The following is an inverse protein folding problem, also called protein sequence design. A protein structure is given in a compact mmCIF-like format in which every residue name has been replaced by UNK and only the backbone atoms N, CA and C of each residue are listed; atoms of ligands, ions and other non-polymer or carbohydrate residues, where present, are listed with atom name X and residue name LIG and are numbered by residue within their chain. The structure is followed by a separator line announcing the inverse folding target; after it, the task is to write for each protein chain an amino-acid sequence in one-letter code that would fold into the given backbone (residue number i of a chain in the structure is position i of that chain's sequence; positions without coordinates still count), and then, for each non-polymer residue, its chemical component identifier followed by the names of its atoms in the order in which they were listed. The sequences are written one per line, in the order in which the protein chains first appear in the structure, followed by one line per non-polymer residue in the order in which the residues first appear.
data_IF_134610390581
#
_entry.id   IF_134610390581
#
_cell.length_a   1.000
_cell.length_b   1.000
_cell.length_c   1.000
_cell.angle_alpha   90.00
_cell.angle_beta   90.00
_cell.angle_gamma   90.00
#
_symmetry.space_group_name_H-M   'P 1'
#
loop_
_entity.id
_entity.type
_entity.pdbx_description
1 polymer ?
#
# COMPACT_ATOMS: atom_id res chain seq x y z
N UNK A 1 0.66 10.95 -9.74
CA UNK A 1 2.47 11.61 -9.36
C UNK A 1 3.44 11.40 -10.43
N UNK A 2 4.38 11.97 -9.89
CA UNK A 2 5.83 11.52 -10.59
C UNK A 2 6.54 10.50 -9.59
N UNK A 3 7.25 9.70 -9.21
CA UNK A 3 8.29 9.17 -8.23
C UNK A 3 8.83 9.53 -7.08
N UNK A 4 8.53 9.42 -6.05
CA UNK A 4 9.22 9.80 -4.76
C UNK A 4 10.59 10.02 -5.03
N UNK A 5 10.85 11.15 -4.32
CA UNK A 5 12.80 11.09 -4.12
C UNK A 5 13.15 10.05 -3.36
N UNK A 6 14.48 9.80 -3.19
CA UNK A 6 15.23 8.67 -2.40
C UNK A 6 15.30 9.58 -1.14
N UNK A 7 15.40 10.55 -1.05
CA UNK A 7 15.36 11.38 0.57
C UNK A 7 14.52 11.25 1.62
N UNK A 8 13.04 10.50 0.69
CA UNK A 8 12.23 9.41 1.97
C UNK A 8 12.83 8.56 2.12
N UNK A 9 13.60 7.94 1.99
CA UNK A 9 14.29 6.72 2.26
C UNK A 9 13.63 5.97 3.68
N UNK A 10 14.01 7.01 4.74
CA UNK A 10 14.17 6.78 5.93
C UNK A 10 12.57 6.55 6.30
N UNK A 11 12.27 7.21 6.18
CA UNK A 11 10.20 7.58 6.47
C UNK A 11 9.42 6.51 5.87
N UNK A 12 9.79 5.87 4.81
CA UNK A 12 9.30 4.29 4.27
C UNK A 12 10.02 3.64 4.86
N UNK A 13 10.73 3.41 5.26
CA UNK A 13 12.06 2.30 6.23
C UNK A 13 10.79 2.49 7.71
N UNK A 14 10.24 3.66 8.07
CA UNK A 14 9.37 3.40 9.51
C UNK A 14 8.32 3.09 9.15
N UNK A 15 7.67 3.52 7.91
CA UNK A 15 6.37 2.47 7.70
C UNK A 15 6.23 0.91 7.47
N UNK A 16 7.82 0.51 7.25
CA UNK A 16 7.74 -1.19 7.55
C UNK A 16 8.18 -1.67 8.90
N UNK A 17 8.18 -0.97 9.43
CA UNK A 17 7.90 -1.48 11.06
C UNK A 17 6.49 -1.44 11.71
N UNK A 18 5.53 -1.19 10.72
CA UNK A 18 4.36 -1.31 10.71
C UNK A 18 3.59 -2.63 10.89
N UNK A 19 4.50 -3.58 9.90
CA UNK A 19 4.53 -4.84 10.06
C UNK A 19 5.12 -6.03 10.93
N UNK A 20 5.84 -5.40 12.10
CA UNK A 20 6.46 -5.89 13.04
C UNK A 20 5.37 -5.89 14.51
N UNK A 21 4.37 -5.13 14.69
CA UNK A 21 3.06 -5.09 14.97
C UNK A 21 2.17 -6.90 15.13
N UNK A 22 2.03 -6.89 16.06
CA UNK A 22 1.01 -8.76 15.95
C UNK A 22 -0.26 -8.66 15.28
N UNK A 23 -1.00 -7.64 14.95
CA UNK A 23 -1.94 -7.66 13.58
C UNK A 23 -1.47 -7.97 12.75
N UNK A 24 -0.56 -7.97 12.29
CA UNK A 24 0.07 -7.88 10.62
C UNK A 24 0.92 -9.27 10.57
N UNK A 25 1.17 -9.86 11.62
CA UNK A 25 2.17 -11.32 11.83
C UNK A 25 1.91 -12.31 10.64
N UNK A 26 0.51 -12.29 10.06
CA UNK A 26 0.13 -13.54 9.27
C UNK A 26 0.51 -12.74 7.36
N UNK A 27 0.08 -11.57 7.61
CA UNK A 27 0.87 -10.93 6.60
C UNK A 27 2.48 -11.13 6.12
N UNK A 28 3.04 -10.71 7.18
CA UNK A 28 4.60 -11.04 6.48
C UNK A 28 5.08 -12.00 6.10
N UNK A 29 4.54 -13.40 6.65
CA UNK A 29 4.43 -14.54 6.08
C UNK A 29 4.35 -14.85 4.23
N UNK A 30 3.59 -13.96 4.03
CA UNK A 30 2.98 -13.95 2.72
C UNK A 30 3.28 -12.81 1.86
N UNK A 31 4.57 -12.22 2.22
CA UNK A 31 5.27 -10.53 2.09
C UNK A 31 5.35 -10.74 0.33
N UNK A 32 6.57 -11.97 -0.22
CA UNK A 32 6.71 -12.13 -1.12
C UNK A 32 5.75 -12.46 -2.27
N UNK A 33 4.56 -12.76 -1.71
CA UNK A 33 3.36 -13.74 -2.44
C UNK A 33 2.32 -12.88 -2.31
N UNK A 34 2.08 -11.39 -3.04
CA UNK A 34 1.38 -10.71 -2.85
C UNK A 34 -0.28 -10.96 -2.93
N UNK A 35 -0.35 -11.92 -3.92
CA UNK A 35 -1.59 -12.29 -4.25
C UNK A 35 -2.33 -13.39 -2.84
N UNK A 36 -1.44 -14.14 -2.12
CA UNK A 36 -2.11 -14.94 -1.02
C UNK A 36 -2.69 -13.77 0.67
N UNK A 37 -1.75 -12.54 0.27
CA UNK A 37 -2.69 -11.55 1.19
C UNK A 37 -4.01 -11.27 1.03
N UNK A 38 -4.36 -11.27 -0.45
CA UNK A 38 -5.69 -10.85 -0.75
C UNK A 38 -6.67 -11.74 0.50
N UNK A 39 -7.76 -10.75 1.46
CA UNK A 39 -8.63 -11.29 2.37
C UNK A 39 -7.76 -11.37 3.30
N UNK A 40 -6.46 -11.38 3.87
CA UNK A 40 -5.71 -11.77 5.22
C UNK A 40 -6.26 -10.67 6.12
N UNK A 41 -6.63 -10.53 7.82
CA UNK A 41 -6.74 -9.96 8.65
C UNK A 41 -8.20 -9.48 8.68
N UNK A 42 -8.52 -8.82 10.03
CA UNK A 42 -10.05 -8.63 10.86
C UNK A 42 -10.42 -7.72 10.05
N UNK A 43 -11.46 -8.15 9.66
CA UNK A 43 -12.56 -6.48 9.60
C UNK A 43 -12.93 -6.28 8.36
N UNK A 44 -13.90 -5.50 7.72
CA UNK A 44 -14.74 -5.43 6.44
C UNK A 44 -13.24 -4.88 5.15
N UNK A 45 -12.60 -4.71 5.69
CA UNK A 45 -10.89 -4.15 4.60
C UNK A 45 -9.81 -5.37 5.54
N UNK A 46 -9.84 -6.40 4.94
CA UNK A 46 -8.48 -7.10 5.72
C UNK A 46 -6.97 -6.34 5.32
N UNK A 47 -6.43 -6.40 6.40
CA UNK A 47 -5.27 -5.73 6.12
C UNK A 47 -4.47 -5.90 5.18
N UNK A 48 -4.48 -7.29 4.51
CA UNK A 48 -4.18 -7.52 3.08
C UNK A 48 -4.30 -6.91 1.79
N UNK A 49 -5.76 -6.49 2.32
CA UNK A 49 -6.01 -5.84 0.91
C UNK A 49 -5.30 -4.34 1.16
N UNK A 50 -5.51 -3.51 2.35
CA UNK A 50 -5.00 -2.54 2.21
C UNK A 50 -3.88 -2.19 2.00
N UNK A 51 -2.44 -3.37 2.16
CA UNK A 51 -1.16 -3.64 2.36
C UNK A 51 -0.90 -4.02 0.14
N UNK A 52 -2.01 -4.79 -0.26
CA UNK A 52 -2.03 -4.96 -1.83
C UNK A 52 -1.96 -3.19 -2.57
N UNK A 53 -3.14 -2.51 -1.85
CA UNK A 53 -3.41 -1.38 -2.64
C UNK A 53 -2.60 -0.74 -2.22
N UNK A 54 -1.68 -0.33 -1.34
CA UNK A 54 -0.67 0.53 -1.07
C UNK A 54 0.98 0.12 -1.74
N UNK A 55 1.04 -1.45 -2.02
CA UNK A 55 2.19 -1.97 -3.06
C UNK A 55 1.94 -1.65 -4.46
N UNK A 56 0.58 -1.86 -5.00
CA UNK A 56 0.36 -1.31 -6.16
C UNK A 56 0.10 -0.10 -6.62
N UNK A 57 0.00 1.02 -5.27
CA UNK A 57 0.39 2.32 -5.70
C UNK A 57 1.90 2.80 -5.69
N UNK A 58 2.69 2.05 -5.06
CA UNK A 58 4.07 1.94 -5.09
C UNK A 58 5.14 1.65 -6.63
N UNK A 59 4.15 0.38 -6.74
CA UNK A 59 4.53 0.02 -8.51
C UNK A 59 4.02 1.53 -9.89
N UNK A 60 2.50 1.54 -9.50
CA UNK A 60 2.30 2.69 -10.00
C UNK A 60 3.19 4.06 -10.26
N UNK A 61 3.79 4.63 -9.44
CA UNK A 61 4.81 5.52 -8.95
C UNK A 61 6.26 5.31 -9.64
N UNK A 62 6.32 4.00 -9.67
CA UNK A 62 8.02 4.18 -9.74
C UNK A 62 7.86 3.29 -11.43
N UNK A 63 6.94 2.85 -11.65
CA UNK A 63 6.48 2.38 -13.35
C UNK A 63 6.95 0.87 -13.05
N UNK A 64 6.83 0.50 -12.35
CA UNK A 64 7.20 -1.18 -12.67
C UNK A 64 5.76 -1.63 -12.87
N UNK A 65 6.18 -2.81 -13.59
CA UNK A 65 4.46 -3.43 -13.85
C UNK A 65 3.44 -4.26 -12.46
N UNK A 66 2.63 -4.12 -12.41
CA UNK A 66 1.80 -4.95 -11.56
C UNK A 66 1.15 -6.63 -11.70
N UNK A 67 1.57 -6.72 -12.96
CA UNK A 67 1.33 -7.85 -13.33
C UNK A 67 2.27 -9.08 -12.25
N UNK A 68 3.75 -8.57 -12.12
CA UNK A 68 4.56 -9.15 -11.03
C UNK A 68 3.74 -9.61 -9.99
N UNK A 69 2.58 -8.91 -9.32
CA UNK A 69 2.10 -8.93 -7.86
C UNK A 69 0.83 -10.59 -8.51
N UNK A 70 0.85 -11.11 -9.48
CA UNK A 70 0.33 -12.35 -9.46
C UNK A 70 -1.15 -12.72 -9.00
N UNK A 71 -1.94 -11.13 -8.94
CA UNK A 71 -3.28 -10.94 -8.89
C UNK A 71 -4.03 -11.22 -10.03
N UNK A 72 -4.98 -12.60 -9.60
CA UNK A 72 -6.13 -12.61 -10.57
C UNK A 72 -7.34 -11.99 -9.77
N UNK A 73 -7.58 -11.07 -10.96
CA UNK A 73 -9.16 -9.91 -10.84
C UNK A 73 -10.06 -11.12 -11.17
N UNK A 74 -10.05 -11.93 -11.45
CA UNK A 74 -11.69 -13.28 -11.22
C UNK A 74 -11.86 -13.48 -10.47
N UNK A 75 -10.81 -13.81 -9.49
CA UNK A 75 -10.88 -14.39 -8.35
C UNK A 75 -10.93 -13.57 -6.78
N UNK A 76 -11.44 -12.35 -6.83
CA UNK A 76 -10.64 -11.36 -6.07
C UNK A 76 -12.00 -11.10 -5.31
N UNK A 77 -13.46 -11.43 -5.63
CA UNK A 77 -14.43 -11.42 -5.28
C UNK A 77 -14.90 -12.48 -4.15
N UNK A 78 -13.99 -14.04 -4.26
CA UNK A 78 -13.97 -15.12 -3.54
C UNK A 78 -12.95 -15.13 -2.34
N UNK A 79 -12.22 -14.35 -2.63
CA UNK A 79 -10.85 -14.20 -1.27
C UNK A 79 -11.21 -13.13 -0.71
N UNK A 80 -12.10 -11.92 -0.65
CA UNK A 80 -11.97 -11.06 0.58
C UNK A 80 -13.63 -10.01 -0.17
N UNK A 81 -14.10 -9.57 0.75
CA UNK A 81 -15.19 -8.76 0.93
C UNK A 81 -15.31 -7.65 -0.19
N UNK A 82 -16.53 -7.66 -0.72
CA UNK A 82 -17.29 -6.60 -2.04
C UNK A 82 -16.42 -5.36 -2.31
N UNK A 83 -16.11 -4.82 -1.03
CA UNK A 83 -16.10 -3.55 -0.72
C UNK A 83 -14.20 -3.46 -1.01
N UNK A 84 -13.37 -4.43 -0.58
CA UNK A 84 -11.84 -4.53 -0.88
C UNK A 84 -11.74 -4.82 -1.80
N UNK A 85 -12.30 -6.20 -2.53
CA UNK A 85 -12.43 -6.32 -3.79
C UNK A 85 -12.69 -5.36 -4.77
N UNK A 86 -13.40 -4.42 -4.91
CA UNK A 86 -13.25 -3.13 -5.89
C UNK A 86 -12.36 -2.62 -5.92
N UNK A 87 -11.67 -2.41 -4.38
CA UNK A 87 -10.78 -1.09 -4.53
C UNK A 87 -8.96 -1.92 -4.90
N UNK A 88 -9.34 -3.05 -4.95
CA UNK A 88 -7.93 -3.86 -5.45
C UNK A 88 -8.22 -3.68 -6.78
N UNK A 89 -9.44 -3.83 -7.46
CA UNK A 89 -9.13 -3.66 -8.83
C UNK A 89 -9.68 -2.21 -9.72
N UNK A 90 -9.69 -1.20 -8.71
CA UNK A 90 -9.92 0.23 -9.09
C UNK A 90 -8.77 0.69 -9.08
N UNK A 91 -7.69 -0.08 -8.06
CA UNK A 91 -5.81 0.28 -7.46
C UNK A 91 -5.44 -0.07 -9.14
N UNK A 92 -5.23 -1.68 -9.25
CA UNK A 92 -5.20 -2.23 -10.58
C UNK A 92 -5.16 -1.31 -11.88
N UNK A 93 -6.46 -0.64 -12.52
CA UNK A 93 -6.50 -0.07 -13.22
C UNK A 93 -6.32 1.66 -12.82
N UNK A 94 -5.24 1.67 -11.27
CA UNK A 94 -4.65 3.11 -11.45
C UNK A 94 -5.52 4.30 -11.16
N UNK A 95 -6.64 3.85 -10.51
CA UNK A 95 -7.52 4.70 -9.50
C UNK A 95 -7.07 4.32 -7.64
N UNK A 96 -6.35 5.25 -7.31
CA UNK A 96 -6.98 5.79 -6.11
C UNK A 96 -7.78 6.15 -5.35
N UNK A 97 -7.99 6.40 -3.73
CA UNK A 97 -8.35 7.23 -3.18
C UNK A 97 -7.89 8.27 -3.24
N UNK A 98 -8.48 9.62 -2.89
CA UNK A 98 -7.62 10.60 -2.75
C UNK A 98 -6.46 10.63 -1.30
N UNK A 99 -6.57 10.60 -0.88
CA UNK A 99 -5.51 9.85 0.31
C UNK A 99 -4.16 9.58 -0.02
N UNK A 100 -4.26 8.40 -0.59
CA UNK A 100 -3.16 8.34 -1.22
C UNK A 100 -2.39 9.01 -2.25
N UNK A 101 -3.30 9.81 -3.20
CA UNK A 101 -2.91 10.46 -3.99
C UNK A 101 -2.32 11.68 -4.00
N UNK A 102 -2.94 12.20 -2.30
CA UNK A 102 -2.24 13.50 -2.13
C UNK A 102 -0.85 12.67 -1.28
N UNK A 103 -0.78 11.91 -0.44
CA UNK A 103 0.60 11.57 0.17
C UNK A 103 1.27 11.55 -1.07
N UNK A 104 0.98 10.41 -2.21
CA UNK A 104 1.97 10.50 -3.44
C UNK A 104 2.70 11.46 -3.97
N UNK A 105 1.50 12.30 -3.86
CA UNK A 105 2.07 14.34 -5.06
C UNK A 105 2.75 14.65 -4.00
N UNK A 106 2.76 14.57 -2.40
CA UNK A 106 3.57 15.24 -1.47
C UNK A 106 4.97 14.82 -1.59
N UNK A 107 5.08 13.17 -1.64
CA UNK A 107 6.63 12.81 -1.64
C UNK A 107 7.47 13.05 -3.22
N UNK A 108 6.20 13.27 -3.94
CA UNK A 108 7.17 13.65 -5.40
C UNK A 108 7.68 15.04 -5.37
N UNK A 109 6.50 16.31 -4.73
CA UNK A 109 6.87 17.55 -4.86
C UNK A 109 7.60 18.16 -3.88
N UNK A 110 8.09 16.69 -3.05
CA UNK A 110 9.44 17.32 -2.34
C UNK A 110 8.53 18.32 -0.79
N UNK A 111 7.33 18.12 -0.23
CA UNK A 111 6.74 19.08 0.84
C UNK A 111 6.66 18.60 1.64
N UNK A 112 7.57 18.58 2.75
CA UNK A 112 7.99 17.90 4.18
C UNK A 112 6.64 18.39 4.79
N UNK A 113 6.24 19.36 4.74
CA UNK A 113 5.10 19.72 5.68
C UNK A 113 3.82 19.04 5.05
N UNK A 114 3.39 18.62 4.26
CA UNK A 114 2.70 18.10 3.63
C UNK A 114 2.73 16.95 3.46
N UNK A 115 3.79 16.22 3.05
CA UNK A 115 4.12 14.47 3.83
C UNK A 115 3.80 14.01 5.07
N UNK A 116 4.20 14.73 6.18
CA UNK A 116 3.84 15.03 7.60
C UNK A 116 2.56 14.74 7.59
N UNK A 117 1.66 15.55 7.08
CA UNK A 117 0.52 16.01 7.34
C UNK A 117 -0.41 14.97 6.93
N UNK A 118 -0.20 14.40 5.40
CA UNK A 118 -1.10 13.30 4.82
C UNK A 118 -0.66 11.87 5.46
N UNK A 119 0.90 11.65 5.96
CA UNK A 119 1.20 10.23 7.15
C UNK A 119 -0.13 10.38 8.22
N UNK A 120 0.21 11.31 8.57
CA UNK A 120 -0.39 11.49 10.08
C UNK A 120 -2.20 11.17 9.86
N UNK A 121 -2.59 11.78 8.85
CA UNK A 121 -4.24 11.34 8.34
C UNK A 121 -4.60 10.37 7.78
N UNK A 122 -3.19 9.51 7.03
CA UNK A 122 -3.28 8.08 6.81
C UNK A 122 -3.27 6.75 7.80
N UNK A 123 -2.38 7.26 9.19
CA UNK A 123 -2.01 6.72 10.37
C UNK A 123 -3.92 6.55 11.20
N UNK A 124 -3.96 8.05 11.37
CA UNK A 124 -5.60 8.46 12.25
C UNK A 124 -6.91 7.53 11.45
N UNK A 125 -6.63 7.16 10.41
CA UNK A 125 -7.60 6.51 9.52
C UNK A 125 -7.79 4.89 9.47
N UNK A 126 -8.55 4.69 10.13
CA UNK A 126 -8.84 3.21 10.12
C UNK A 126 -7.62 2.28 10.95
N UNK A 127 -7.12 2.96 11.62
CA UNK A 127 -5.62 2.46 12.08
C UNK A 127 -4.99 1.47 11.77
N UNK A 128 -5.50 0.11 11.35
CA UNK A 128 -4.93 -0.84 11.05
C UNK A 128 -4.74 -1.13 9.38
N UNK A 129 -5.74 -0.29 9.01
CA UNK A 129 -5.99 -0.14 7.23
C UNK A 129 -5.13 1.16 7.03
N UNK A 130 -4.96 2.18 7.36
CA UNK A 130 -3.87 2.72 7.24
C UNK A 130 -2.26 2.67 7.40
N UNK A 131 -2.10 2.03 8.89
CA UNK A 131 -0.76 1.37 8.26
C UNK A 131 -0.55 -0.18 7.88
N UNK A 132 -1.10 -0.20 7.14
CA UNK A 132 -1.08 -1.53 6.13
C UNK A 132 -1.25 -1.24 4.91
N UNK A 133 -2.07 0.03 4.42
CA UNK A 133 -1.57 0.50 2.85
C UNK A 133 -0.20 1.05 3.66
N UNK A 134 0.17 1.79 4.07
CA UNK A 134 1.36 2.59 4.42
C UNK A 134 2.94 1.44 3.94
N UNK A 135 2.39 0.72 4.94
CA UNK A 135 3.19 -0.43 4.65
C UNK A 135 3.94 -1.23 3.40
N UNK A 136 2.54 -1.24 2.83
CA UNK A 136 2.75 -1.77 1.55
C UNK A 136 3.28 -0.87 0.34
N UNK A 137 3.05 0.21 0.13
CA UNK A 137 3.48 1.63 -0.20
C UNK A 137 5.03 1.14 -0.41
N UNK A 138 5.74 0.99 1.16
CA UNK A 138 6.83 1.22 1.78
C UNK A 138 7.55 0.03 0.73
N UNK A 139 6.81 -1.05 1.01
CA UNK A 139 7.32 -2.50 0.46
C UNK A 139 7.90 -2.42 -1.39
N UNK A 140 6.52 -1.46 -1.52
CA UNK A 140 6.96 -1.80 -3.20
C UNK A 140 8.08 -0.77 -3.40
N UNK A 141 7.88 0.51 -3.15
CA UNK A 141 9.27 1.55 -3.18
C UNK A 141 10.46 1.11 -3.03
N UNK A 142 10.58 0.15 -2.04
CA UNK A 142 11.82 -0.97 -2.11
C UNK A 142 12.34 -1.81 -2.84
N UNK A 143 11.12 -2.54 -3.45
CA UNK A 143 11.23 -3.42 -4.42
C UNK A 143 11.22 -2.97 -6.01
N UNK A 144 11.39 -1.51 -6.08
CA UNK A 144 11.21 -0.31 -7.06
C UNK A 144 12.89 0.00 -7.39
N UNK A 145 13.52 -0.23 -6.22
CA UNK A 145 15.04 0.41 -6.05
C UNK A 145 15.19 1.61 -6.60
N UNK A 146 14.27 2.40 -5.97
CA UNK A 146 14.41 4.06 -5.89
C UNK A 146 15.25 4.43 -5.07
N UNK A 147 16.67 4.88 -5.32
CA UNK A 147 17.87 5.37 -4.60
C UNK A 147 17.89 6.92 -4.86
#
# INVERSE_FOLDING_TARGET
PGSPKGKWKDLWLEWLEFLEEEEFANLLNEIDRPEKMIGLGPGSTPAGDDLIVGLVMAFRLTGKDNSELGIDRNTLGRKTEWFSSEMIRDALDGKFWKRGIELASALAEDDVARVLEKTGRIVDWGHLSGKAWLAGLACGLEQSGIY
#
